data_IF_838747607759
#
_entry.id   IF_838747607759
#
_cell.length_a   1.000
_cell.length_b   1.000
_cell.length_c   1.000
_cell.angle_alpha   90.00
_cell.angle_beta   90.00
_cell.angle_gamma   90.00
#
_symmetry.space_group_name_H-M   'P 1'
#
loop_
_entity.id
_entity.type
_entity.pdbx_description
1 polymer ?
#
# COMPACT_ATOMS: atom_id res chain seq x y z
N UNK A 1 19.60 -16.21 -30.51
CA UNK A 1 17.99 -15.97 -30.44
C UNK A 1 17.61 -16.17 -29.33
N UNK A 2 17.52 -17.82 -28.77
CA UNK A 2 16.85 -18.05 -27.47
C UNK A 2 17.12 -17.27 -26.23
N UNK A 3 18.31 -16.50 -26.13
CA UNK A 3 18.70 -15.66 -25.16
C UNK A 3 17.72 -14.18 -25.03
N UNK A 4 17.48 -13.66 -26.23
CA UNK A 4 16.43 -12.39 -26.21
C UNK A 4 14.96 -12.56 -25.90
N UNK A 5 14.70 -14.04 -26.24
CA UNK A 5 13.25 -14.61 -25.60
C UNK A 5 13.33 -14.62 -23.95
N UNK A 6 14.73 -14.82 -23.87
CA UNK A 6 14.34 -15.08 -21.93
C UNK A 6 14.87 -13.55 -21.13
N UNK A 7 15.34 -12.91 -22.09
CA UNK A 7 15.95 -11.55 -21.81
C UNK A 7 14.27 -10.22 -21.60
N UNK A 8 13.44 -10.24 -22.49
CA UNK A 8 12.23 -10.28 -23.09
C UNK A 8 11.30 -10.42 -21.51
N UNK A 9 11.24 -12.03 -21.28
CA UNK A 9 10.24 -12.46 -20.19
C UNK A 9 10.80 -11.69 -18.68
N UNK A 10 11.88 -11.58 -18.41
CA UNK A 10 12.63 -11.38 -17.21
C UNK A 10 12.41 -10.08 -16.96
N UNK A 11 12.27 -9.04 -18.38
CA UNK A 11 11.88 -7.64 -18.16
C UNK A 11 10.60 -7.54 -18.16
N UNK A 12 9.59 -8.53 -18.45
CA UNK A 12 8.19 -8.09 -18.11
C UNK A 12 8.13 -8.38 -16.54
N UNK A 13 8.40 -9.32 -16.31
CA UNK A 13 8.57 -9.66 -15.12
C UNK A 13 9.01 -8.87 -13.60
N UNK A 14 10.25 -8.06 -14.18
CA UNK A 14 10.46 -6.95 -13.60
C UNK A 14 9.21 -6.04 -13.20
N UNK A 15 8.60 -5.37 -14.75
CA UNK A 15 7.54 -4.34 -14.58
C UNK A 15 6.55 -4.90 -13.80
N UNK A 16 6.06 -6.30 -13.62
CA UNK A 16 5.07 -6.41 -13.25
C UNK A 16 5.15 -6.31 -11.55
N UNK A 17 6.29 -6.09 -11.37
CA UNK A 17 6.09 -5.84 -9.40
C UNK A 17 7.02 -4.92 -8.57
N UNK A 18 6.31 -3.95 -9.62
CA UNK A 18 6.69 -2.41 -9.29
C UNK A 18 4.86 -2.06 -8.51
N UNK A 19 5.21 -1.93 -7.41
CA UNK A 19 4.03 -1.25 -6.68
C UNK A 19 4.18 0.23 -6.54
N UNK A 20 2.80 0.50 -6.76
CA UNK A 20 3.22 2.63 -6.73
C UNK A 20 2.09 3.06 -5.91
N UNK A 21 1.52 2.63 -4.68
CA UNK A 21 0.55 2.93 -3.84
C UNK A 21 0.24 4.70 -3.35
N UNK A 22 -0.75 5.26 -4.19
CA UNK A 22 -1.57 6.42 -4.64
C UNK A 22 -2.51 6.67 -2.94
N UNK A 23 -2.06 7.70 -1.66
CA UNK A 23 -3.18 7.80 -0.74
C UNK A 23 -4.04 8.68 -1.28
N UNK A 24 -5.26 8.12 -1.92
CA UNK A 24 -6.49 8.75 -2.23
C UNK A 24 -7.49 9.28 -1.10
N UNK A 25 -7.39 9.36 0.33
CA UNK A 25 -7.89 9.79 1.24
C UNK A 25 -7.75 9.61 2.79
N UNK A 26 -7.52 10.22 3.71
CA UNK A 26 -7.24 9.98 4.92
C UNK A 26 -8.53 10.53 5.71
N UNK A 27 -9.06 9.94 6.71
CA UNK A 27 -9.81 10.04 7.84
C UNK A 27 -10.14 9.67 8.97
N UNK A 28 -10.00 10.46 10.03
CA UNK A 28 -9.97 10.27 11.48
C UNK A 28 -11.06 10.49 12.09
N UNK A 29 -11.99 9.40 12.72
CA UNK A 29 -13.15 8.94 12.84
C UNK A 29 -13.47 7.98 13.72
N UNK A 30 -13.95 8.28 15.49
CA UNK A 30 -14.43 7.15 16.21
C UNK A 30 -13.21 6.33 16.22
N UNK A 31 -12.08 7.47 17.30
CA UNK A 31 -10.97 6.18 16.94
C UNK A 31 -10.33 5.83 16.39
N UNK A 32 -10.77 5.72 15.26
CA UNK A 32 -10.05 5.37 14.13
C UNK A 32 -9.42 5.87 12.77
N UNK A 33 -8.24 5.23 12.48
CA UNK A 33 -7.04 6.15 11.28
C UNK A 33 -7.87 5.63 10.12
N UNK A 34 -8.68 5.74 9.12
CA UNK A 34 -8.94 5.48 7.72
C UNK A 34 -8.24 5.42 6.42
N UNK A 35 -7.58 4.75 6.06
CA UNK A 35 -6.68 5.59 4.91
C UNK A 35 -7.05 4.75 3.64
N UNK A 36 -7.55 5.31 2.40
CA UNK A 36 -7.82 4.62 1.21
C UNK A 36 -6.78 5.48 0.30
N UNK A 37 -6.03 4.21 -0.48
CA UNK A 37 -4.85 4.35 -1.51
C UNK A 37 -5.28 3.26 -2.62
N UNK A 38 -5.20 4.28 -3.89
CA UNK A 38 -5.01 2.95 -5.07
C UNK A 38 -3.84 2.64 -5.46
N UNK A 39 -3.51 1.70 -6.60
CA UNK A 39 -2.43 1.65 -7.37
C UNK A 39 -2.91 0.79 -8.12
N UNK A 40 -2.18 1.97 -9.35
CA UNK A 40 -2.52 1.16 -11.11
C UNK A 40 -1.68 0.52 -11.67
N UNK A 41 -0.67 -0.60 -10.94
CA UNK A 41 0.52 -1.13 -11.03
C UNK A 41 -0.14 -2.58 -10.83
N UNK A 42 -1.61 -2.75 -10.10
CA UNK A 42 -2.33 -4.12 -9.50
C UNK A 42 -1.87 -5.25 -10.81
N UNK A 43 -1.26 -6.13 -10.30
CA UNK A 43 -1.82 -7.46 -11.57
C UNK A 43 -2.67 -8.43 -10.74
N UNK A 44 -2.98 -9.80 -11.12
CA UNK A 44 -4.22 -10.12 -10.79
C UNK A 44 -4.13 -10.71 -9.35
N UNK A 45 -2.57 -10.55 -8.90
CA UNK A 45 -2.71 -11.38 -7.74
C UNK A 45 -2.31 -10.18 -6.41
N UNK A 46 -2.57 -8.68 -6.52
CA UNK A 46 -2.46 -7.80 -6.02
C UNK A 46 -2.64 -8.40 -4.64
N UNK A 47 -1.89 -8.22 -3.43
CA UNK A 47 -2.48 -8.22 -2.12
C UNK A 47 -1.75 -7.88 -0.63
N UNK A 48 -2.01 -7.31 -0.08
CA UNK A 48 -1.37 -6.33 0.89
C UNK A 48 -2.07 -7.57 2.33
N UNK A 49 -0.46 -7.69 2.43
CA UNK A 49 -0.35 -8.70 3.98
C UNK A 49 -0.54 -8.47 4.81
N UNK A 50 0.18 -7.24 5.11
CA UNK A 50 0.36 -6.04 6.69
C UNK A 50 0.61 -5.20 6.40
N UNK A 51 -0.02 -4.00 7.45
CA UNK A 51 0.12 -2.65 7.22
C UNK A 51 0.47 -2.23 8.79
N UNK A 52 1.37 -0.84 8.59
CA UNK A 52 1.85 -0.52 9.96
C UNK A 52 1.48 1.24 9.82
N UNK A 53 0.64 1.80 10.00
CA UNK A 53 0.39 3.78 10.65
C UNK A 53 1.88 3.78 11.79
N UNK A 54 2.43 5.26 11.13
CA UNK A 54 3.40 5.50 11.53
C UNK A 54 2.77 7.36 11.80
N UNK A 55 2.24 7.64 12.64
CA UNK A 55 1.56 8.93 13.32
C UNK A 55 2.38 9.72 12.90
N UNK A 56 3.80 9.62 13.45
CA UNK A 56 4.72 10.68 13.63
C UNK A 56 6.21 10.36 13.80
N UNK A 57 7.44 10.91 12.98
CA UNK A 57 8.67 10.39 13.20
C UNK A 57 9.35 9.87 14.63
N UNK A 58 9.39 8.98 14.88
CA UNK A 58 9.80 7.92 15.70
C UNK A 58 8.99 7.42 16.58
N UNK A 59 7.38 7.67 16.32
CA UNK A 59 6.34 7.20 17.03
C UNK A 59 6.17 5.98 16.97
N UNK A 60 5.25 5.74 17.95
CA UNK A 60 4.75 4.17 18.17
C UNK A 60 3.91 4.07 16.71
N UNK A 61 4.01 2.53 16.35
CA UNK A 61 3.47 1.54 14.90
C UNK A 61 2.47 1.42 15.49
N UNK A 62 1.53 1.05 14.37
CA UNK A 62 0.10 0.92 14.64
C UNK A 62 -0.43 0.01 13.96
N UNK A 63 -0.48 -1.35 14.38
CA UNK A 63 -0.66 -1.92 12.63
C UNK A 63 -2.37 -2.04 12.96
N UNK A 64 -2.64 -2.58 11.15
CA UNK A 64 -4.03 -2.43 10.77
C UNK A 64 -4.50 -3.12 11.53
N UNK A 65 -6.08 -3.01 12.15
CA UNK A 65 -7.27 -3.82 12.69
C UNK A 65 -8.28 -4.37 11.13
N UNK A 66 -7.85 -3.81 9.83
CA UNK A 66 -8.89 -4.13 8.82
C UNK A 66 -8.02 -3.68 8.08
N UNK A 67 -8.05 -4.72 6.30
CA UNK A 67 -7.55 -4.38 5.54
C UNK A 67 -8.26 -4.80 3.73
N UNK A 68 -8.89 -4.32 3.40
CA UNK A 68 -9.87 -4.65 2.24
C UNK A 68 -8.91 -4.14 1.51
N UNK A 69 -9.08 -4.99 0.35
CA UNK A 69 -8.57 -4.87 -1.47
C UNK A 69 -9.42 -5.31 -2.30
N UNK A 70 -9.82 -4.57 -2.95
CA UNK A 70 -10.29 -4.52 -4.39
C UNK A 70 -9.79 -4.07 -5.50
N UNK A 71 -9.75 -5.22 -6.74
CA UNK A 71 -9.01 -4.70 -7.73
C UNK A 71 -9.99 -5.04 -8.86
N UNK A 72 -9.85 -3.97 -10.00
CA UNK A 72 -10.73 -4.00 -11.14
C UNK A 72 -9.77 -3.34 -12.36
N UNK A 73 -10.38 -3.66 -13.12
CA UNK A 73 -9.42 -3.31 -14.42
C UNK A 73 -7.25 -2.54 -14.27
N UNK A 74 -6.86 -3.54 -13.50
CA UNK A 74 -5.68 -3.33 -13.08
C UNK A 74 -5.57 -1.93 -11.89
N UNK A 75 -6.11 -1.61 -11.71
CA UNK A 75 -6.01 -0.74 -10.49
C UNK A 75 -6.90 -1.56 -9.14
N UNK A 76 -5.88 -1.64 -7.97
CA UNK A 76 -6.70 -2.12 -6.63
C UNK A 76 -6.41 -0.80 -5.56
N UNK A 77 -7.71 -0.68 -5.69
CA UNK A 77 -8.32 0.54 -4.12
C UNK A 77 -8.02 -0.89 -3.01
N UNK A 78 -7.19 0.06 -1.88
CA UNK A 78 -6.91 -0.76 -0.24
C UNK A 78 -7.40 0.40 0.18
N UNK A 79 -8.22 -0.43 1.11
CA UNK A 79 -8.38 0.68 2.80
C UNK A 79 -8.16 -0.37 3.34
N UNK A 80 -7.82 0.65 4.71
CA UNK A 80 -6.78 0.31 5.70
C UNK A 80 -7.81 1.30 6.99
N UNK A 81 -7.61 0.29 7.79
CA UNK A 81 -7.72 0.53 9.20
C UNK A 81 -7.34 0.86 10.45
N UNK A 82 -6.57 1.84 11.08
CA UNK A 82 -5.86 1.69 12.09
C UNK A 82 -6.15 2.57 13.36
N UNK A 83 -6.11 1.62 14.55
CA UNK A 83 -6.39 1.71 16.09
C UNK A 83 -6.01 3.37 16.56
N UNK A 84 -6.20 4.89 16.12
CA UNK A 84 -5.32 5.76 16.17
C UNK A 84 -6.41 7.06 16.33
N UNK A 85 -6.20 7.76 17.11
CA UNK A 85 -7.21 9.14 16.94
C UNK A 85 -6.45 10.18 17.47
N UNK A 86 -5.32 10.42 17.93
CA UNK A 86 -4.72 11.62 18.20
C UNK A 86 -3.99 12.37 16.88
N UNK A 87 -2.55 13.26 17.32
CA UNK A 87 -1.97 13.84 17.23
C UNK A 87 -1.25 13.06 15.71
N UNK A 88 -1.02 13.94 14.42
CA UNK A 88 -0.42 13.43 12.98
C UNK A 88 0.90 14.45 12.77
N UNK A 89 1.68 14.00 12.46
CA UNK A 89 2.99 15.42 12.04
C UNK A 89 3.70 14.06 11.06
N UNK A 90 3.22 14.68 9.41
CA UNK A 90 3.96 13.68 8.77
C UNK A 90 3.83 12.43 8.48
N UNK A 91 2.28 11.71 8.94
CA UNK A 91 2.40 10.57 8.87
C UNK A 91 2.54 9.21 7.31
N UNK A 92 2.70 8.11 7.87
CA UNK A 92 3.19 7.40 7.23
C UNK A 92 3.32 5.99 7.04
N UNK A 93 2.50 5.35 6.43
CA UNK A 93 2.21 4.08 6.34
C UNK A 93 3.19 2.89 5.03
N UNK A 94 3.71 1.74 6.12
CA UNK A 94 4.54 1.04 5.66
C UNK A 94 3.55 -0.10 5.27
N UNK A 95 3.00 -1.16 4.14
CA UNK A 95 2.41 -1.76 3.97
C UNK A 95 3.24 -2.91 2.92
N UNK A 96 3.37 -4.17 3.20
CA UNK A 96 3.64 -5.34 2.78
C UNK A 96 2.51 -5.65 1.52
N UNK A 97 3.08 -5.45 0.11
CA UNK A 97 2.04 -5.66 -1.24
C UNK A 97 3.14 -7.03 -1.95
N UNK A 98 2.35 -7.95 -1.90
CA UNK A 98 3.23 -9.22 -2.20
C UNK A 98 4.43 -9.07 -2.05
N UNK A 99 4.80 -9.18 -0.84
CA UNK A 99 6.08 -9.76 -0.13
C UNK A 99 7.05 -8.55 -0.31
N UNK A 100 6.81 -7.45 -0.77
CA UNK A 100 7.62 -6.55 -1.09
C UNK A 100 6.92 -5.17 -0.27
N UNK A 101 8.14 -4.57 0.70
CA UNK A 101 7.54 -3.32 1.99
C UNK A 101 7.75 -2.21 1.17
N UNK A 102 6.75 -1.58 1.21
CA UNK A 102 6.66 -0.05 0.25
C UNK A 102 6.13 0.66 1.92
N UNK A 103 6.65 2.14 1.80
CA UNK A 103 6.35 3.01 2.53
C UNK A 103 6.15 4.20 1.84
N UNK A 104 4.75 4.65 2.25
CA UNK A 104 4.35 6.04 1.92
C UNK A 104 3.74 7.80 2.34
N UNK A 105 3.76 8.67 2.23
CA UNK A 105 3.11 9.30 2.82
C UNK A 105 1.03 9.15 3.16
N UNK A 106 1.16 9.76 4.03
CA UNK A 106 -0.66 9.99 3.96
C UNK A 106 -0.79 11.03 3.93
N UNK A 107 -1.99 10.90 2.92
CA UNK A 107 -2.37 12.39 2.28
C UNK A 107 -3.51 12.57 3.38
N UNK A 108 -3.79 14.17 3.10
CA UNK A 108 -4.37 14.69 4.14
C UNK A 108 -6.24 15.63 3.67
#
# INVERSE_FOLDING_TARGET
>A
MKYLILLLLSISLSVAAYAKPHCQGFNNYDNKVTIVFTDDKAGSEYAVSDAIFIPYWKGKEYKAVSISTTVENGMATVTLVFPYSTQFSNPKVTLRINRKKRTFKVCK
#
